data_IF_908113739304
#
_entry.id   IF_908113739304
#
_cell.length_a   1.000
_cell.length_b   1.000
_cell.length_c   1.000
_cell.angle_alpha   90.00
_cell.angle_beta   90.00
_cell.angle_gamma   90.00
#
_symmetry.space_group_name_H-M   'P 1'
#
loop_
_entity.id
_entity.type
_entity.pdbx_description
1 polymer ?
#
# COMPACT_ATOMS: atom_id res chain seq x y z
N UNK A 1 24.36 30.38 9.54
CA UNK A 1 24.54 30.40 8.13
C UNK A 1 22.73 29.96 8.28
N UNK A 2 21.89 30.90 7.38
CA UNK A 2 20.34 29.71 7.30
C UNK A 2 20.92 29.41 5.76
N UNK A 3 20.91 28.10 6.04
CA UNK A 3 20.80 27.76 5.03
C UNK A 3 19.60 27.04 4.12
N UNK A 4 19.22 27.70 3.34
CA UNK A 4 17.94 27.31 2.52
C UNK A 4 17.88 26.27 1.53
N UNK A 5 17.24 25.28 2.54
CA UNK A 5 17.17 23.86 1.98
C UNK A 5 16.14 23.69 1.35
N UNK A 6 15.09 24.56 0.88
CA UNK A 6 14.05 24.54 -0.20
C UNK A 6 13.83 23.09 -1.16
N UNK A 7 15.08 22.89 -1.54
CA UNK A 7 15.10 22.25 -2.63
C UNK A 7 15.80 20.87 -2.46
N UNK A 8 15.62 20.32 -1.33
CA UNK A 8 15.53 19.09 -0.87
C UNK A 8 14.91 18.53 -0.53
N UNK A 9 13.64 18.67 -1.27
CA UNK A 9 12.09 17.25 -1.14
C UNK A 9 12.88 16.25 -1.66
N UNK A 10 13.07 15.37 -1.63
CA UNK A 10 12.94 13.85 -1.94
C UNK A 10 12.23 13.67 -2.45
N UNK A 11 12.05 13.02 -3.96
CA UNK A 11 10.06 13.13 -4.49
C UNK A 11 9.79 12.33 -3.65
N UNK A 12 8.12 12.28 -3.19
CA UNK A 12 7.47 11.53 -2.49
C UNK A 12 7.92 9.59 -2.25
N UNK A 13 8.23 9.19 -3.92
CA UNK A 13 8.39 8.18 -3.94
C UNK A 13 9.83 7.82 -3.40
N UNK A 14 10.82 8.63 -3.80
CA UNK A 14 11.98 8.39 -2.92
C UNK A 14 11.84 8.03 -1.57
N UNK A 15 11.06 9.05 -0.56
CA UNK A 15 10.89 9.21 0.32
C UNK A 15 9.93 7.55 1.23
N UNK A 16 9.33 6.98 0.70
CA UNK A 16 8.10 6.35 0.62
C UNK A 16 9.06 5.12 -0.19
N UNK A 17 9.90 4.84 -1.09
CA UNK A 17 10.48 3.42 -1.46
C UNK A 17 11.70 3.49 -0.08
N UNK A 18 12.44 4.63 0.33
CA UNK A 18 13.16 3.71 1.32
C UNK A 18 12.80 3.37 2.69
N UNK A 19 11.03 4.31 2.97
CA UNK A 19 10.66 3.78 4.40
C UNK A 19 10.19 2.62 3.76
N UNK A 20 9.63 1.98 2.58
CA UNK A 20 9.03 0.78 2.77
C UNK A 20 10.06 -0.26 2.60
N UNK A 21 11.28 0.09 2.13
CA UNK A 21 12.48 -0.49 2.39
C UNK A 21 13.13 -1.34 3.46
N UNK A 22 13.42 -0.02 4.49
CA UNK A 22 13.42 0.08 5.99
C UNK A 22 12.11 -0.59 6.37
N UNK A 23 10.89 -0.81 6.43
CA UNK A 23 9.95 -1.72 6.94
C UNK A 23 9.78 -3.08 6.68
N UNK A 24 10.44 -3.55 5.62
CA UNK A 24 10.19 -4.61 4.97
C UNK A 24 11.36 -5.23 5.31
N UNK A 25 12.37 -4.71 5.27
CA UNK A 25 13.77 -5.23 6.08
C UNK A 25 13.87 -5.69 7.70
N UNK A 26 13.16 -4.46 8.57
CA UNK A 26 12.55 -5.26 9.90
C UNK A 26 11.58 -6.18 9.91
N UNK A 27 10.61 -6.27 9.13
CA UNK A 27 9.75 -7.03 9.28
C UNK A 27 10.53 -8.59 8.89
N UNK A 28 11.05 -8.91 8.00
CA UNK A 28 12.00 -10.06 8.13
C UNK A 28 12.92 -10.43 8.76
N UNK A 29 13.91 -9.60 9.55
CA UNK A 29 14.53 -9.77 10.17
C UNK A 29 13.72 -10.08 11.48
N UNK A 30 12.54 -9.69 11.90
CA UNK A 30 11.67 -10.16 13.11
C UNK A 30 11.03 -11.24 13.16
N UNK A 31 10.92 -11.80 11.88
CA UNK A 31 10.27 -13.12 11.29
C UNK A 31 11.68 -14.13 11.11
N UNK A 32 13.06 -13.32 11.70
CA UNK A 32 14.11 -14.65 10.96
C UNK A 32 14.62 -15.00 9.97
N UNK A 33 13.89 -14.03 8.91
CA UNK A 33 13.95 -14.46 7.56
C UNK A 33 15.50 -14.09 6.98
N UNK A 34 16.11 -14.36 5.71
CA UNK A 34 16.89 -14.19 4.88
C UNK A 34 16.43 -12.68 4.64
N UNK A 35 17.47 -11.26 4.64
CA UNK A 35 17.23 -10.22 3.88
C UNK A 35 18.05 -10.01 2.61
N UNK A 36 16.93 -10.15 1.57
CA UNK A 36 17.92 -9.95 0.24
C UNK A 36 18.96 -8.85 0.19
N UNK A 37 20.21 -9.25 -0.58
CA UNK A 37 21.18 -7.79 -0.44
C UNK A 37 20.84 -6.70 -1.32
N UNK A 38 20.05 -6.69 -2.30
CA UNK A 38 19.19 -5.41 -2.93
C UNK A 38 18.41 -4.81 -1.91
N UNK A 39 17.63 -5.25 -1.15
CA UNK A 39 16.98 -5.24 0.01
C UNK A 39 17.40 -4.17 0.74
N UNK A 40 18.48 -5.00 1.33
CA UNK A 40 19.73 -4.56 2.51
C UNK A 40 20.25 -3.08 1.89
N UNK A 41 20.52 -2.84 0.53
CA UNK A 41 21.06 -1.69 -0.48
C UNK A 41 20.09 -0.86 -0.16
N UNK A 42 18.50 -0.59 -0.49
CA UNK A 42 17.85 -0.39 -0.90
C UNK A 42 17.23 0.99 0.69
N UNK A 43 17.14 -0.05 1.47
CA UNK A 43 16.57 0.18 2.99
C UNK A 43 17.88 1.23 3.59
N UNK A 44 19.12 1.12 3.02
CA UNK A 44 20.36 2.07 3.06
C UNK A 44 21.22 3.00 2.38
N UNK A 45 20.13 2.83 1.35
CA UNK A 45 20.85 3.92 0.56
C UNK A 45 19.81 5.50 0.77
N UNK A 46 20.31 6.58 0.24
CA UNK A 46 19.60 7.99 0.92
C UNK A 46 18.26 8.05 0.00
N UNK A 47 18.45 7.64 -1.01
CA UNK A 47 17.41 7.56 -2.08
C UNK A 47 16.36 6.59 -2.55
N UNK A 48 16.47 5.80 -1.51
CA UNK A 48 15.69 4.06 -1.90
C UNK A 48 15.99 3.86 -3.18
N UNK A 49 15.27 2.75 -3.41
CA UNK A 49 14.85 2.22 -4.88
C UNK A 49 13.39 2.09 -5.20
N UNK A 50 13.33 3.48 -5.94
CA UNK A 50 12.21 3.63 -6.63
C UNK A 50 11.55 2.41 -7.76
N UNK A 51 12.54 2.24 -8.60
CA UNK A 51 12.04 1.13 -9.65
C UNK A 51 11.35 -0.03 -8.76
N UNK A 52 11.82 -0.59 -7.30
CA UNK A 52 11.34 -1.48 -7.18
C UNK A 52 10.19 -0.67 -5.79
N UNK A 53 9.42 -0.08 -5.54
CA UNK A 53 9.05 0.48 -4.74
C UNK A 53 7.55 -0.13 -5.07
N UNK A 54 6.59 -0.22 -5.65
CA UNK A 54 5.71 -1.02 -5.93
C UNK A 54 6.07 -1.81 -5.43
N UNK A 55 6.70 -3.06 -6.09
CA UNK A 55 7.30 -4.35 -5.32
C UNK A 55 7.20 -5.08 -3.85
N UNK A 56 8.37 -4.02 -3.41
CA UNK A 56 8.09 -3.65 -1.95
C UNK A 56 7.00 -3.60 -0.86
N UNK A 57 6.35 -2.55 -1.41
CA UNK A 57 5.02 -2.36 -1.14
C UNK A 57 4.00 -3.85 -0.75
N UNK A 58 4.22 -4.14 -2.18
CA UNK A 58 3.16 -5.60 -2.52
C UNK A 58 4.14 -6.88 -1.52
N UNK A 59 5.63 -6.69 -1.22
CA UNK A 59 5.95 -7.95 -0.48
C UNK A 59 5.26 -7.38 0.99
N UNK A 60 5.28 -6.63 1.06
CA UNK A 60 5.53 -5.50 2.71
C UNK A 60 3.79 -6.20 3.21
N UNK A 61 3.06 -5.49 1.88
CA UNK A 61 1.55 -6.36 2.20
C UNK A 61 1.28 -7.51 2.59
N UNK A 62 1.70 -8.24 1.45
CA UNK A 62 1.84 -10.06 1.77
C UNK A 62 2.29 -10.70 2.59
N UNK A 63 3.35 -9.44 3.22
CA UNK A 63 4.44 -10.93 4.43
C UNK A 63 3.40 -10.07 5.75
N UNK A 64 2.91 -8.92 5.84
CA UNK A 64 2.11 -8.54 7.05
C UNK A 64 0.78 -8.88 7.12
N UNK A 65 0.48 -9.16 6.09
CA UNK A 65 -1.34 -9.85 5.70
C UNK A 65 -0.87 -11.08 6.45
N UNK A 66 0.17 -11.74 5.88
CA UNK A 66 0.42 -13.44 6.49
C UNK A 66 0.60 -13.64 7.50
N UNK A 67 0.77 -12.93 8.20
CA UNK A 67 1.01 -13.28 9.76
C UNK A 67 0.10 -13.58 10.55
N UNK A 68 0.46 -14.50 11.09
CA UNK A 68 -0.43 -14.37 12.72
C UNK A 68 -0.73 -13.60 13.55
N UNK A 69 -1.78 -13.17 14.67
CA UNK A 69 -2.42 -12.25 15.56
C UNK A 69 -0.95 -12.27 16.41
N UNK A 70 -0.40 -13.55 17.00
CA UNK A 70 0.63 -13.28 17.83
C UNK A 70 2.16 -12.79 17.01
N UNK A 71 2.30 -13.18 15.77
CA UNK A 71 3.41 -12.81 14.93
C UNK A 71 3.09 -10.96 14.90
N UNK A 72 1.66 -10.72 14.58
CA UNK A 72 1.66 -8.64 14.48
C UNK A 72 1.75 -8.47 15.85
N UNK A 73 0.92 -9.08 16.95
CA UNK A 73 1.26 -8.35 18.45
C UNK A 73 2.53 -8.31 18.52
N UNK A 74 4.06 -9.11 18.25
CA UNK A 74 5.32 -8.64 18.65
C UNK A 74 6.04 -8.15 17.55
N UNK A 75 5.43 -7.99 15.90
CA UNK A 75 6.02 -7.21 15.23
C UNK A 75 5.72 -5.99 14.72
N UNK A 76 4.35 -6.00 15.17
CA UNK A 76 3.49 -5.14 13.84
C UNK A 76 3.46 -4.39 15.59
N UNK A 77 2.29 -4.78 16.60
CA UNK A 77 1.64 -4.27 17.51
C UNK A 77 2.88 -3.76 19.11
N UNK A 78 4.39 -3.95 18.87
CA UNK A 78 5.19 -3.68 19.89
C UNK A 78 5.30 -2.19 20.17
N UNK A 79 4.36 -1.63 21.12
CA UNK A 79 4.38 0.05 21.52
C UNK A 79 6.08 -0.01 21.84
N UNK A 80 6.84 -0.71 22.59
CA UNK A 80 8.63 -0.20 23.08
C UNK A 80 8.91 -0.37 21.90
N UNK A 81 8.80 -0.71 20.70
CA UNK A 81 9.97 -0.56 19.40
C UNK A 81 9.20 0.69 18.76
N UNK A 82 10.31 1.41 18.14
CA UNK A 82 9.72 2.64 17.28
C UNK A 82 9.55 1.97 16.29
N UNK A 83 10.13 1.38 15.67
CA UNK A 83 9.76 0.62 14.44
C UNK A 83 9.03 0.36 14.41
N UNK A 84 8.19 -0.97 15.26
CA UNK A 84 7.02 -1.49 15.18
C UNK A 84 5.89 -0.30 14.96
N UNK A 85 5.65 0.62 15.87
CA UNK A 85 5.14 1.42 15.27
C UNK A 85 4.63 2.56 14.13
N UNK A 86 5.93 2.45 13.57
CA UNK A 86 6.30 3.24 12.30
C UNK A 86 5.49 2.08 11.23
N UNK A 87 5.76 0.70 11.27
CA UNK A 87 5.05 0.02 10.40
C UNK A 87 3.56 -0.66 10.62
N UNK A 88 2.96 -0.08 11.80
CA UNK A 88 1.68 -0.05 12.46
C UNK A 88 1.12 0.77 11.57
N UNK A 89 1.55 1.89 11.45
CA UNK A 89 0.99 3.17 11.02
C UNK A 89 0.48 2.86 9.46
N UNK A 90 2.27 2.75 9.02
CA UNK A 90 2.14 2.13 7.43
C UNK A 90 1.06 1.30 7.38
N UNK A 91 0.58 -0.24 8.00
CA UNK A 91 0.43 -0.94 7.89
C UNK A 91 -1.36 -0.71 7.51
N UNK A 92 -2.15 0.37 9.04
CA UNK A 92 -3.32 0.85 9.01
C UNK A 92 -3.57 1.31 7.93
N UNK A 93 -2.53 2.50 7.43
CA UNK A 93 -3.23 3.11 6.44
C UNK A 93 -3.19 2.74 4.75
N UNK A 94 -2.67 1.57 4.88
CA UNK A 94 -2.69 0.52 3.66
C UNK A 94 -4.03 -0.26 3.85
N UNK A 95 -4.11 -0.29 4.71
CA UNK A 95 -5.66 -1.49 5.25
C UNK A 95 -6.64 -1.12 4.90
N UNK A 96 -6.90 0.78 5.43
CA UNK A 96 -8.02 1.43 5.39
C UNK A 96 -7.95 1.69 3.58
N UNK A 97 -6.86 2.27 2.62
CA UNK A 97 -6.96 2.34 1.45
C UNK A 97 -7.38 1.38 0.60
N UNK A 98 -7.44 0.27 1.14
CA UNK A 98 -7.95 -1.07 0.40
C UNK A 98 -9.25 -0.98 0.64
N UNK A 99 -9.70 -1.14 1.81
CA UNK A 99 -11.30 -1.10 2.52
C UNK A 99 -11.21 0.17 1.17
N UNK A 100 -11.37 1.20 1.27
CA UNK A 100 -12.01 2.29 -0.14
C UNK A 100 -12.02 1.58 -1.22
N UNK A 101 -10.83 0.39 -1.32
CA UNK A 101 -10.91 0.54 -2.50
C UNK A 101 -12.15 -0.37 -3.22
N UNK A 102 -11.89 -1.44 -2.22
CA UNK A 102 -13.05 -2.84 -2.30
C UNK A 102 -14.52 -2.26 -2.45
N UNK A 103 -14.79 -0.93 -1.33
CA UNK A 103 -15.88 -0.57 -1.59
C UNK A 103 -16.39 0.56 -2.13
N UNK A 104 -15.71 0.78 -3.07
CA UNK A 104 -15.55 1.65 -4.63
C UNK A 104 -15.64 0.96 -5.70
N UNK A 105 -15.43 -0.60 -5.83
CA UNK A 105 -15.37 -1.62 -6.15
C UNK A 105 -16.82 -2.46 -6.05
N UNK A 106 -17.20 -2.34 -5.18
CA UNK A 106 -18.52 -2.76 -4.57
C UNK A 106 -20.00 -1.77 -5.44
N UNK A 107 -19.59 -0.70 -5.34
CA UNK A 107 -20.50 0.44 -5.78
C UNK A 107 -20.49 0.55 -7.09
N UNK A 108 -19.30 0.22 -7.75
CA UNK A 108 -19.43 0.24 -9.26
C UNK A 108 -20.05 -1.03 -10.13
N UNK A 109 -19.76 -1.76 -9.45
CA UNK A 109 -20.96 -3.47 -9.42
C UNK A 109 -22.35 -3.43 -9.62
N UNK A 110 -22.36 -2.60 -8.43
CA UNK A 110 -23.97 -2.70 -7.86
C UNK A 110 -24.51 -1.48 -8.85
N UNK A 111 -23.19 -0.70 -9.46
CA UNK A 111 -24.35 0.40 -10.34
C UNK A 111 -24.26 -0.18 -11.90
N UNK A 112 -23.04 -0.81 -12.49
CA UNK A 112 -23.33 -1.42 -13.46
C UNK A 112 -24.42 -2.99 -13.69
N UNK A 113 -24.40 -3.54 -12.82
CA UNK A 113 -25.87 -4.28 -12.89
C UNK A 113 -27.53 -3.52 -13.03
N UNK A 114 -27.15 -2.38 -12.09
CA UNK A 114 -28.14 -1.36 -11.65
C UNK A 114 -28.88 -1.28 -13.29
N UNK A 115 -27.75 -0.57 -13.81
CA UNK A 115 -27.42 0.00 -15.20
C UNK A 115 -27.89 -0.95 -16.58
N UNK A 116 -26.93 -2.28 -15.88
CA UNK A 116 -27.79 -3.49 -17.32
C UNK A 116 -29.04 -3.97 -16.97
N UNK A 117 -29.31 -3.77 -15.65
CA UNK A 117 -30.95 -4.38 -15.54
C UNK A 117 -32.15 -3.17 -15.85
N UNK A 118 -31.38 -2.37 -16.36
CA UNK A 118 -32.13 -0.81 -16.11
C UNK A 118 -32.35 -0.80 -18.02
N UNK A 119 -31.47 -1.27 -19.24
CA UNK A 119 -31.33 -1.22 -20.35
C UNK A 119 -31.69 -2.42 -20.52
N UNK A 120 -31.62 -3.67 -20.11
CA UNK A 120 -32.36 -4.68 -20.24
C UNK A 120 -33.97 -4.74 -20.25
N UNK A 121 -34.63 -3.70 -19.59
CA UNK A 121 -35.95 -3.79 -20.06
C UNK A 121 -36.30 -2.36 -20.36
N UNK A 122 -35.83 -1.69 -21.20
CA UNK A 122 -35.70 -0.70 -22.04
C UNK A 122 -36.05 -1.42 -23.28
N UNK A 123 -36.83 -0.77 -24.40
CA UNK A 123 -36.93 -1.41 -25.88
C UNK A 123 -35.77 -0.62 -26.46
N UNK A 124 -36.12 -1.09 -27.53
CA UNK A 124 -34.40 -0.88 -28.99
C UNK A 124 -34.88 0.77 -29.07
N UNK A 125 -35.86 1.26 -29.11
CA UNK A 125 -36.30 3.00 -29.22
C UNK A 125 -35.90 3.60 -28.33
N UNK A 126 -36.52 3.33 -26.87
CA UNK A 126 -35.85 4.18 -25.51
C UNK A 126 -34.19 4.29 -25.78
N UNK A 127 -33.37 2.83 -26.31
CA UNK A 127 -32.06 2.73 -25.75
C UNK A 127 -31.23 3.89 -26.77
N UNK A 128 -32.28 3.84 -28.20
CA UNK A 128 -31.72 4.77 -29.41
C UNK A 128 -31.53 6.04 -28.61
N UNK A 129 -32.77 6.45 -28.15
CA UNK A 129 -33.34 7.82 -28.06
C UNK A 129 -32.31 7.78 -26.97
N UNK A 130 -31.74 7.37 -25.88
CA UNK A 130 -30.27 7.43 -24.68
C UNK A 130 -29.46 7.89 -25.09
N UNK A 131 -28.88 7.54 -26.82
CA UNK A 131 -27.77 7.67 -27.08
C UNK A 131 -26.61 6.34 -26.72
N UNK A 132 -27.52 5.31 -26.24
CA UNK A 132 -26.90 4.09 -25.63
C UNK A 132 -26.71 2.81 -26.53
#
# INVERSE_FOLDING_TARGET
MPCDCSYMEPHNDEVESHDTAQRLRYALLSLGQKVPDWLQKAATDMYGDRRRLKNMVVTLCTLVGSMTDEQKNSILYDGRNPKARLLAIWWERHEAADQERIEREKDTVKLSKARNTAIAKLSQTDIKALGL
#
